data_IF_509402926400
#
_entry.id   IF_509402926400
#
_cell.length_a   1.000
_cell.length_b   1.000
_cell.length_c   1.000
_cell.angle_alpha   90.00
_cell.angle_beta   90.00
_cell.angle_gamma   90.00
#
_symmetry.space_group_name_H-M   'P 1'
#
loop_
_entity.id
_entity.type
_entity.pdbx_description
1 polymer ?
#
# COMPACT_ATOMS: atom_id res chain seq x y z
N UNK A 1 8.55 18.51 -29.10
CA UNK A 1 7.35 18.82 -29.35
C UNK A 1 6.50 17.92 -29.01
N UNK A 2 4.96 18.31 -29.11
CA UNK A 2 4.05 17.18 -28.65
C UNK A 2 3.66 16.78 -30.20
N UNK A 3 3.85 15.41 -30.25
CA UNK A 3 3.90 14.39 -31.74
C UNK A 3 2.03 14.73 -32.12
N UNK A 4 2.13 15.12 -32.89
CA UNK A 4 0.63 15.03 -33.59
C UNK A 4 -0.73 14.03 -32.99
N UNK A 5 -0.02 13.12 -32.35
CA UNK A 5 -0.97 11.88 -31.72
C UNK A 5 -1.46 11.97 -30.65
N UNK A 6 -1.37 13.55 -29.64
CA UNK A 6 -1.58 14.09 -28.21
C UNK A 6 -2.58 15.26 -28.52
N UNK A 7 -3.81 15.17 -29.80
CA UNK A 7 -4.52 15.97 -29.96
C UNK A 7 -6.04 15.64 -29.25
N UNK A 8 -6.32 15.04 -28.54
CA UNK A 8 -7.63 14.88 -27.61
C UNK A 8 -7.77 16.48 -26.83
N UNK A 9 -9.39 16.35 -26.58
CA UNK A 9 -9.77 17.70 -25.43
C UNK A 9 -9.34 17.28 -24.18
N UNK A 10 -9.47 15.74 -23.85
CA UNK A 10 -8.33 15.13 -22.80
C UNK A 10 -7.27 15.44 -22.29
N UNK A 11 -7.27 15.89 -20.97
CA UNK A 11 -5.48 15.99 -19.97
C UNK A 11 -5.44 15.11 -19.15
N UNK A 12 -4.63 14.75 -18.48
CA UNK A 12 -4.03 13.73 -17.61
C UNK A 12 -2.52 14.52 -17.24
N UNK A 13 -3.04 14.76 -15.64
CA UNK A 13 -1.89 15.03 -15.27
C UNK A 13 -1.47 14.26 -13.80
N UNK A 14 -0.14 13.74 -14.23
CA UNK A 14 0.76 12.96 -13.54
C UNK A 14 1.85 13.67 -12.50
N UNK A 15 1.48 13.19 -11.16
CA UNK A 15 2.88 13.60 -10.13
C UNK A 15 4.16 12.74 -10.18
N UNK A 16 5.00 12.98 -10.56
CA UNK A 16 6.06 12.23 -10.14
C UNK A 16 7.16 12.45 -9.55
N UNK A 17 7.75 11.73 -9.05
CA UNK A 17 8.98 11.79 -7.85
C UNK A 17 8.87 10.74 -6.89
N UNK A 18 10.16 10.81 -6.15
CA UNK A 18 10.67 9.94 -5.23
C UNK A 18 9.55 9.88 -4.26
N UNK A 19 9.61 9.07 -3.40
CA UNK A 19 8.29 8.54 -2.11
C UNK A 19 9.07 9.74 -0.96
N UNK A 20 8.51 10.36 -0.60
CA UNK A 20 8.67 11.23 0.47
C UNK A 20 9.10 13.25 -0.12
N UNK A 21 8.81 13.00 -0.89
CA UNK A 21 9.70 14.31 -1.97
C UNK A 21 8.56 15.05 -2.25
N UNK A 22 7.48 14.72 -1.79
CA UNK A 22 6.03 15.59 -1.89
C UNK A 22 4.86 15.90 -2.86
N UNK A 23 5.50 14.30 -3.01
CA UNK A 23 4.13 14.22 -4.50
C UNK A 23 2.90 13.82 -3.45
N UNK A 24 2.66 13.48 -2.68
CA UNK A 24 1.07 13.64 -1.64
C UNK A 24 1.05 14.81 -1.76
N UNK A 25 1.31 15.70 -0.96
CA UNK A 25 1.30 16.94 -0.75
C UNK A 25 0.59 17.91 -2.27
N UNK A 26 1.52 17.64 -3.42
CA UNK A 26 1.15 17.98 -4.72
C UNK A 26 0.16 17.77 -5.34
N UNK A 27 -0.04 16.36 -4.95
CA UNK A 27 -1.47 15.47 -5.42
C UNK A 27 -2.65 15.81 -5.19
N UNK A 28 -2.24 16.06 -3.55
CA UNK A 28 -3.25 16.64 -2.79
C UNK A 28 -4.09 18.32 -2.51
N UNK A 29 -2.68 18.95 -3.31
CA UNK A 29 -3.21 20.64 -3.49
C UNK A 29 -3.86 20.13 -4.96
N UNK A 30 -3.60 19.63 -5.89
CA UNK A 30 -4.39 19.45 -7.76
C UNK A 30 -5.39 18.72 -7.20
N UNK A 31 -6.04 17.90 -5.78
CA UNK A 31 -7.13 17.40 -5.70
C UNK A 31 -8.54 18.50 -5.40
N UNK A 32 -7.83 19.20 -3.85
CA UNK A 32 -8.11 19.89 -3.97
C UNK A 32 -9.11 21.52 -4.55
N UNK A 33 -7.68 21.50 -5.55
CA UNK A 33 -7.85 22.70 -6.67
C UNK A 33 -8.39 22.06 -7.63
N UNK A 34 -9.51 20.84 -7.55
CA UNK A 34 -10.51 20.55 -8.88
C UNK A 34 -9.80 19.35 -9.84
N UNK A 35 -8.75 18.50 -9.53
CA UNK A 35 -8.59 17.65 -10.26
C UNK A 35 -8.93 16.18 -9.91
N UNK A 36 -9.16 15.67 -10.45
CA UNK A 36 -10.18 14.48 -9.90
C UNK A 36 -8.98 13.03 -10.03
N UNK A 37 -8.50 12.24 -8.72
CA UNK A 37 -7.61 11.58 -8.63
C UNK A 37 -8.06 10.17 -8.64
N UNK A 38 -9.50 10.08 -9.50
CA UNK A 38 -10.59 8.64 -9.16
C UNK A 38 -10.90 8.76 -7.73
N UNK A 39 -11.96 7.86 -7.56
CA UNK A 39 -12.20 7.29 -6.39
C UNK A 39 -12.46 6.53 -5.13
N UNK A 40 -11.30 5.96 -5.99
CA UNK A 40 -10.53 4.71 -4.74
C UNK A 40 -8.74 4.84 -4.32
N UNK A 41 -9.05 6.12 -3.34
CA UNK A 41 -7.72 6.80 -3.21
C UNK A 41 -7.02 5.61 -1.74
N UNK A 42 -5.78 4.98 -1.74
CA UNK A 42 -5.70 4.55 -0.68
C UNK A 42 -5.74 5.33 0.54
N UNK A 43 -6.24 4.80 1.93
CA UNK A 43 -6.42 5.60 2.84
C UNK A 43 -5.42 6.30 3.65
N UNK A 44 -4.88 7.08 4.48
CA UNK A 44 -3.97 7.43 5.08
C UNK A 44 -3.39 6.77 6.07
N UNK A 45 -2.25 6.64 6.42
CA UNK A 45 -1.52 5.46 7.36
C UNK A 45 -1.07 6.57 8.42
N UNK A 46 -0.30 5.70 9.25
CA UNK A 46 0.39 6.67 10.12
C UNK A 46 1.50 7.74 10.05
N UNK A 47 2.26 7.23 8.94
CA UNK A 47 3.63 7.81 8.34
C UNK A 47 3.60 8.84 7.28
N UNK A 48 1.86 8.69 6.77
CA UNK A 48 1.05 10.34 6.22
C UNK A 48 -0.10 9.93 6.37
N UNK A 49 -1.03 10.74 7.58
CA UNK A 49 -2.52 10.71 7.94
C UNK A 49 -3.03 11.01 7.20
N UNK A 50 -2.76 12.09 6.55
CA UNK A 50 -3.67 13.37 5.34
C UNK A 50 -3.92 12.43 3.95
N UNK A 51 -3.34 10.96 3.70
CA UNK A 51 -4.47 10.78 2.51
C UNK A 51 -2.66 10.54 1.66
N UNK A 52 -2.85 9.43 0.82
CA UNK A 52 -1.41 9.30 0.03
C UNK A 52 -2.22 10.10 -1.50
N UNK A 53 -3.55 10.08 -1.87
CA UNK A 53 -3.58 10.42 -3.36
C UNK A 53 -3.31 9.67 -4.48
N UNK A 54 -3.04 8.06 -4.01
CA UNK A 54 -2.34 6.93 -4.72
C UNK A 54 -4.09 6.24 -5.19
N UNK A 55 -4.31 6.18 -6.21
CA UNK A 55 -5.21 5.31 -6.56
C UNK A 55 -4.84 3.66 -6.62
N UNK A 56 -6.11 3.30 -5.46
CA UNK A 56 -5.30 1.53 -5.10
C UNK A 56 -5.12 0.78 -6.04
N UNK A 57 -6.05 0.79 -6.79
CA UNK A 57 -5.71 -0.59 -7.75
C UNK A 57 -4.35 -0.50 -8.83
N UNK A 58 -4.24 1.46 -8.86
CA UNK A 58 -3.11 1.30 -9.83
C UNK A 58 -1.27 1.46 -9.36
N UNK A 59 -1.77 1.87 -7.60
CA UNK A 59 -1.19 1.42 -6.73
C UNK A 59 -0.53 -0.54 -6.93
N UNK A 60 -1.56 -1.48 -6.62
CA UNK A 60 -1.56 -3.07 -6.84
C UNK A 60 -0.71 -3.12 -8.45
N UNK A 61 -1.51 -2.81 -9.31
CA UNK A 61 -0.76 -3.14 -10.41
C UNK A 61 0.44 -2.75 -10.56
N UNK A 62 0.86 -1.40 -10.43
CA UNK A 62 2.23 -1.06 -10.16
C UNK A 62 3.37 -1.88 -9.18
N UNK A 63 2.90 -2.56 -8.15
CA UNK A 63 3.67 -2.87 -6.83
C UNK A 63 3.60 -4.69 -7.81
N UNK A 64 2.76 -5.27 -8.62
CA UNK A 64 2.61 -6.35 -9.06
C UNK A 64 3.62 -6.51 -10.14
N UNK A 65 3.85 -5.52 -11.08
CA UNK A 65 4.67 -5.42 -12.10
C UNK A 65 6.10 -5.28 -11.76
N UNK A 66 6.22 -4.48 -10.72
CA UNK A 66 8.23 -4.23 -10.13
C UNK A 66 8.33 -5.80 -10.02
N UNK A 67 7.46 -6.14 -9.21
CA UNK A 67 7.61 -7.67 -8.63
C UNK A 67 8.44 -8.80 -9.48
N UNK A 68 7.15 -8.96 -10.59
CA UNK A 68 7.25 -9.48 -11.41
C UNK A 68 8.71 -9.30 -12.26
N UNK A 69 9.07 -8.11 -12.45
CA UNK A 69 10.47 -7.97 -13.17
C UNK A 69 11.48 -7.68 -12.18
N UNK A 70 11.57 -8.51 -10.76
CA UNK A 70 12.29 -9.10 -10.32
C UNK A 70 12.96 -7.78 -9.23
N UNK A 71 12.00 -6.36 -9.42
CA UNK A 71 12.31 -5.21 -8.87
C UNK A 71 11.41 -5.06 -7.43
N UNK A 72 11.81 -3.84 -6.46
CA UNK A 72 10.48 -2.95 -5.69
C UNK A 72 11.06 -1.20 -5.65
N UNK A 73 10.16 -0.98 -5.11
CA UNK A 73 10.06 0.22 -4.49
C UNK A 73 11.22 0.66 -4.30
N UNK A 74 12.45 0.05 -4.06
CA UNK A 74 13.76 1.07 -2.93
C UNK A 74 14.94 -0.08 -4.06
N UNK A 75 14.08 -0.36 -5.60
CA UNK A 75 15.52 -1.24 -6.36
C UNK A 75 16.14 0.19 -6.95
N UNK A 76 17.69 0.62 -6.50
CA UNK A 76 18.44 1.24 -7.29
C UNK A 76 18.64 1.19 -8.72
N UNK A 77 18.50 -0.34 -9.63
CA UNK A 77 19.02 -1.03 -10.69
C UNK A 77 18.20 -0.25 -11.61
N UNK A 78 18.31 -0.24 -12.95
CA UNK A 78 17.55 0.17 -13.93
C UNK A 78 16.51 -1.21 -14.14
N UNK A 79 15.18 -0.70 -14.65
CA UNK A 79 14.51 -1.97 -15.12
C UNK A 79 14.89 -2.78 -15.88
N UNK A 80 15.23 -3.91 -16.15
CA UNK A 80 15.26 -4.84 -17.70
C UNK A 80 15.22 -4.11 -18.74
N UNK A 81 16.06 -4.59 -19.63
CA UNK A 81 16.19 -4.02 -21.13
C UNK A 81 15.00 -4.75 -21.56
N UNK A 82 14.44 -4.03 -22.33
CA UNK A 82 12.83 -4.21 -22.94
C UNK A 82 11.55 -5.05 -22.01
N UNK A 83 11.89 -4.59 -20.20
CA UNK A 83 10.53 -4.89 -19.92
C UNK A 83 9.27 -4.80 -20.91
N UNK A 84 9.14 -3.38 -21.13
CA UNK A 84 8.00 -2.92 -22.17
C UNK A 84 7.15 -4.30 -22.56
N UNK A 85 8.18 -5.05 -23.50
CA UNK A 85 7.89 -6.03 -24.29
C UNK A 85 7.26 -7.46 -23.59
N UNK A 86 7.71 -7.64 -21.92
CA UNK A 86 7.17 -8.51 -20.97
C UNK A 86 5.82 -8.91 -21.19
N UNK A 87 5.09 -10.28 -20.49
CA UNK A 87 3.92 -10.52 -20.74
C UNK A 87 3.48 -9.77 -19.13
N UNK A 88 4.03 -9.68 -18.20
CA UNK A 88 3.91 -8.89 -16.85
C UNK A 88 3.46 -7.25 -17.34
N UNK A 89 4.47 -6.59 -18.52
CA UNK A 89 3.92 -5.53 -18.65
C UNK A 89 2.86 -5.11 -19.75
N UNK A 90 2.56 -6.24 -20.37
CA UNK A 90 1.21 -6.36 -21.36
C UNK A 90 0.06 -6.26 -20.45
N UNK A 91 0.22 -7.40 -19.13
CA UNK A 91 -0.82 -7.18 -18.47
C UNK A 91 -1.13 -6.40 -17.55
N UNK A 92 -0.23 -5.56 -17.19
CA UNK A 92 -0.79 -4.31 -16.41
C UNK A 92 -1.14 -3.25 -17.18
N UNK A 93 -0.76 -3.16 -18.49
CA UNK A 93 -0.80 -2.11 -19.60
C UNK A 93 -2.94 -1.98 -19.69
N UNK A 94 -2.42 -3.62 -19.95
CA UNK A 94 -4.33 -3.94 -20.61
C UNK A 94 -5.10 -3.33 -18.77
N UNK A 95 -4.55 -4.65 -17.47
CA UNK A 95 -5.84 -3.77 -16.41
C UNK A 95 -5.48 -1.72 -16.30
N UNK A 96 -4.65 -1.44 -16.87
CA UNK A 96 -4.54 0.03 -16.63
C UNK A 96 -5.75 0.64 -17.25
N UNK A 97 -5.40 0.05 -18.62
CA UNK A 97 -6.80 0.69 -19.85
C UNK A 97 -8.09 0.52 -18.93
N UNK A 98 -8.52 -0.56 -18.81
CA UNK A 98 -9.74 -0.60 -18.21
C UNK A 98 -10.30 0.56 -17.23
N UNK A 99 -8.96 0.54 -16.09
CA UNK A 99 -9.25 1.85 -15.22
C UNK A 99 -9.51 2.85 -15.65
N UNK A 100 -8.90 3.19 -16.53
CA UNK A 100 -8.94 4.42 -17.60
C UNK A 100 -10.34 4.62 -18.06
N UNK A 101 -10.46 3.86 -18.68
CA UNK A 101 -12.03 3.52 -19.36
C UNK A 101 -12.89 3.63 -18.88
N UNK A 102 -12.59 2.65 -17.48
CA UNK A 102 -13.95 3.00 -16.78
C UNK A 102 -14.08 3.95 -15.74
N UNK A 103 -13.26 4.80 -15.48
CA UNK A 103 -13.29 5.77 -14.40
C UNK A 103 -13.01 6.83 -15.00
N UNK A 104 -12.15 7.13 -15.44
CA UNK A 104 -11.63 8.62 -16.35
C UNK A 104 -12.26 8.82 -17.42
N UNK A 105 -12.87 7.65 -18.51
CA UNK A 105 -13.58 7.78 -19.98
C UNK A 105 -14.82 9.53 -19.66
N UNK A 106 -14.42 10.28 -20.63
CA UNK A 106 -15.40 11.50 -20.71
C UNK A 106 -14.91 12.63 -19.84
N UNK A 107 -14.37 12.48 -18.93
CA UNK A 107 -13.37 13.54 -17.78
C UNK A 107 -12.69 14.58 -18.78
N UNK A 108 -12.61 15.71 -19.24
CA UNK A 108 -12.12 16.78 -19.58
C UNK A 108 -10.56 16.68 -18.92
N UNK A 109 -10.29 16.58 -17.42
CA UNK A 109 -9.13 16.73 -17.08
C UNK A 109 -9.29 16.00 -15.65
N UNK A 110 -8.50 14.52 -15.33
CA UNK A 110 -7.74 14.24 -14.38
C UNK A 110 -6.34 14.12 -14.08
N UNK A 111 -6.59 13.09 -13.09
CA UNK A 111 -5.15 13.01 -12.26
C UNK A 111 -4.57 11.66 -12.06
N UNK A 112 -3.45 11.66 -11.74
CA UNK A 112 -3.00 9.96 -11.43
C UNK A 112 -1.43 10.57 -10.49
N UNK A 113 -1.20 10.04 -9.45
CA UNK A 113 0.07 9.86 -8.44
C UNK A 113 -0.13 8.61 -7.81
N UNK A 114 1.01 8.36 -8.11
CA UNK A 114 1.84 6.85 -7.73
C UNK A 114 3.36 7.43 -7.42
N UNK A 115 4.22 6.86 -6.80
CA UNK A 115 5.87 7.59 -6.82
C UNK A 115 6.43 6.83 -7.72
N UNK A 116 5.91 5.32 -7.96
CA UNK A 116 6.33 4.07 -8.65
C UNK A 116 6.26 4.91 -10.38
N UNK A 117 5.18 5.92 -10.63
CA UNK A 117 5.04 6.04 -12.07
C UNK A 117 6.44 6.65 -12.23
N UNK A 118 7.28 7.50 -11.56
CA UNK A 118 8.51 7.89 -11.62
C UNK A 118 9.41 6.63 -12.78
N UNK A 119 8.96 5.68 -12.29
CA UNK A 119 9.54 4.36 -12.63
C UNK A 119 9.22 3.78 -14.25
N UNK A 120 7.62 3.77 -14.19
CA UNK A 120 6.81 3.00 -14.94
C UNK A 120 6.21 4.18 -15.91
N UNK A 121 6.21 5.12 -15.77
CA UNK A 121 5.54 6.01 -16.82
C UNK A 121 5.61 5.49 -18.36
N UNK A 122 6.73 4.66 -19.02
CA UNK A 122 6.39 4.50 -20.08
C UNK A 122 5.09 3.72 -20.35
N UNK A 123 5.23 2.69 -19.08
CA UNK A 123 3.58 1.85 -19.23
C UNK A 123 2.44 2.56 -19.78
N UNK A 124 2.46 4.00 -19.60
CA UNK A 124 1.42 4.39 -19.70
C UNK A 124 1.15 5.34 -21.27
N UNK A 125 2.62 5.20 -22.15
CA UNK A 125 2.25 6.15 -23.12
C UNK A 125 1.47 5.35 -24.14
N UNK A 126 1.52 4.08 -24.83
CA UNK A 126 0.74 3.75 -25.54
C UNK A 126 -0.96 3.63 -24.90
N UNK A 127 -1.35 3.50 -23.64
CA UNK A 127 -2.41 4.10 -23.20
C UNK A 127 -2.82 5.22 -23.77
N UNK A 128 -2.22 6.24 -22.82
CA UNK A 128 -2.57 7.68 -23.27
C UNK A 128 -2.75 8.05 -25.40
N UNK A 129 -1.92 7.22 -25.71
CA UNK A 129 -1.50 7.40 -26.91
C UNK A 129 -3.29 6.51 -27.96
N UNK A 130 -3.64 5.80 -27.78
CA UNK A 130 -4.34 5.31 -28.13
C UNK A 130 -6.12 5.92 -27.92
N UNK A 131 -6.23 6.72 -26.57
CA UNK A 131 -7.27 7.39 -26.16
C UNK A 131 -7.02 9.21 -26.45
N UNK A 132 -5.99 9.32 -27.02
CA UNK A 132 -5.90 10.65 -27.37
C UNK A 132 -5.57 11.37 -26.18
N UNK A 133 -4.93 11.20 -25.32
CA UNK A 133 -5.21 11.62 -23.69
C UNK A 133 -3.44 12.78 -24.05
N UNK A 134 -3.93 13.74 -23.59
CA UNK A 134 -2.80 14.60 -23.52
C UNK A 134 -1.65 14.88 -22.40
N UNK A 135 -0.84 13.83 -22.16
CA UNK A 135 0.00 13.83 -20.69
C UNK A 135 0.21 14.90 -20.49
N UNK A 136 0.21 15.79 -18.93
CA UNK A 136 0.97 16.64 -18.12
C UNK A 136 1.82 16.51 -17.14
N UNK A 137 3.05 17.00 -16.90
CA UNK A 137 3.96 16.10 -16.15
C UNK A 137 4.20 17.21 -14.77
N UNK A 138 3.75 17.13 -13.42
CA UNK A 138 3.88 17.62 -12.27
C UNK A 138 5.95 17.00 -11.45
N UNK A 139 7.18 17.44 -11.95
CA UNK A 139 8.20 16.68 -10.64
C UNK A 139 7.65 17.19 -9.82
N UNK A 140 7.56 16.45 -8.55
CA UNK A 140 7.81 16.59 -7.32
C UNK A 140 9.62 16.36 -6.86
N UNK A 141 9.42 17.90 -6.82
CA UNK A 141 11.69 17.45 -6.33
C UNK A 141 11.81 17.97 -4.53
N UNK A 142 11.87 17.28 -4.13
CA UNK A 142 13.16 17.96 -2.87
C UNK A 142 14.11 17.66 -2.36
N UNK A 143 14.97 18.11 -1.45
CA UNK A 143 16.23 18.10 -1.50
C UNK A 143 16.73 16.69 -1.10
N UNK A 144 17.67 15.70 -1.82
CA UNK A 144 18.17 14.37 -1.54
C UNK A 144 18.17 13.91 0.04
N UNK A 145 18.75 14.72 1.09
CA UNK A 145 18.93 14.34 2.20
C UNK A 145 17.87 14.03 2.82
N UNK A 146 17.07 15.32 2.84
CA UNK A 146 15.67 15.21 3.34
C UNK A 146 15.03 14.16 2.91
N UNK A 147 15.03 14.09 2.15
CA UNK A 147 14.10 12.23 1.37
C UNK A 147 14.58 11.10 1.91
N UNK A 148 16.26 11.28 1.97
CA UNK A 148 17.05 9.53 2.65
C UNK A 148 16.98 9.85 4.38
N UNK A 149 17.01 11.08 4.64
CA UNK A 149 16.86 10.64 6.31
C UNK A 149 15.29 10.63 6.72
N UNK A 150 14.12 11.28 6.05
CA UNK A 150 12.66 10.75 5.84
C UNK A 150 12.70 9.30 5.75
N UNK A 151 13.03 8.49 4.69
CA UNK A 151 13.34 6.91 4.44
C UNK A 151 13.61 5.99 5.33
N UNK A 152 14.97 6.80 5.71
CA UNK A 152 15.86 6.31 6.83
C UNK A 152 15.09 5.81 8.22
N UNK A 153 13.84 7.30 8.61
CA UNK A 153 13.18 6.80 9.47
C UNK A 153 12.21 5.93 9.44
N UNK A 154 11.38 6.05 8.39
CA UNK A 154 9.97 5.73 7.76
C UNK A 154 10.56 4.07 7.72
N UNK A 155 11.28 3.33 6.94
CA UNK A 155 11.41 2.15 6.41
C UNK A 155 13.31 1.28 6.81
N UNK A 156 13.52 2.36 7.75
CA UNK A 156 15.19 1.57 8.30
C UNK A 156 16.07 1.43 7.11
N UNK A 157 15.84 1.80 5.95
CA UNK A 157 16.84 1.54 4.79
C UNK A 157 18.34 2.57 5.36
N UNK A 158 19.35 1.87 4.76
CA UNK A 158 20.71 2.62 5.36
C UNK A 158 20.69 4.41 4.04
N UNK A 159 21.49 5.11 4.55
CA UNK A 159 21.77 6.56 3.61
C UNK A 159 21.88 6.34 2.27
N UNK A 160 23.06 5.92 2.34
CA UNK A 160 23.26 5.33 0.81
C UNK A 160 22.64 4.60 -0.31
N UNK A 161 21.74 3.69 0.43
CA UNK A 161 20.85 3.41 -0.62
C UNK A 161 19.38 4.37 -0.66
N UNK A 162 19.05 5.00 0.22
CA UNK A 162 18.20 6.14 0.41
C UNK A 162 18.22 6.78 -0.63
N UNK A 163 19.82 7.67 -1.13
CA UNK A 163 20.27 8.33 -1.79
C UNK A 163 20.23 7.87 -3.11
N UNK A 164 20.52 6.56 -3.11
CA UNK A 164 20.74 5.60 -4.46
C UNK A 164 19.40 5.94 -4.94
N UNK A 165 18.25 5.58 -4.36
CA UNK A 165 16.52 5.33 -4.69
C UNK A 165 15.88 6.58 -4.99
N UNK A 166 16.62 7.65 -4.28
CA UNK A 166 16.00 8.84 -4.52
C UNK A 166 16.63 9.30 -6.10
N UNK A 167 17.97 8.87 -6.59
CA UNK A 167 18.39 9.54 -8.02
C UNK A 167 18.07 8.35 -8.60
N UNK A 168 17.72 7.43 -8.77
CA UNK A 168 17.01 6.31 -9.21
C UNK A 168 15.84 6.95 -9.89
N UNK A 169 14.63 7.51 -9.11
CA UNK A 169 13.64 8.00 -8.87
C UNK A 169 13.05 8.79 -9.91
N UNK A 170 14.39 10.01 -9.50
CA UNK A 170 14.39 10.95 -10.48
C UNK A 170 14.98 11.18 -11.52
N UNK A 171 15.89 10.70 -11.99
CA UNK A 171 16.32 10.25 -12.92
C UNK A 171 15.49 9.43 -14.09
N UNK A 172 14.70 8.44 -14.12
CA UNK A 172 13.89 7.87 -14.67
C UNK A 172 12.32 8.82 -15.00
N UNK A 173 11.89 9.16 -13.92
CA UNK A 173 10.79 10.78 -14.14
C UNK A 173 11.02 11.82 -14.80
N UNK A 174 12.61 12.26 -15.12
CA UNK A 174 13.02 13.00 -16.02
C UNK A 174 13.50 12.83 -17.26
N UNK A 175 14.11 11.64 -17.28
CA UNK A 175 13.95 11.00 -19.08
C UNK A 175 12.38 10.81 -19.38
N UNK A 176 11.77 10.15 -18.44
CA UNK A 176 10.27 9.24 -19.29
C UNK A 176 9.59 10.56 -19.14
N UNK A 177 9.59 11.71 -18.92
CA UNK A 177 8.94 12.76 -19.16
C UNK A 177 9.02 13.78 -20.43
N UNK A 178 10.31 13.16 -20.99
CA UNK A 178 10.88 14.58 -21.63
C UNK A 178 9.67 14.48 -23.18
N UNK A 179 9.69 15.62 -23.86
CA UNK A 179 9.03 15.90 -25.04
C UNK A 179 7.01 15.73 -24.12
N UNK A 180 7.19 15.90 -23.05
CA UNK A 180 5.56 16.27 -22.39
C UNK A 180 5.37 17.77 -22.32
N UNK A 181 4.55 18.33 -21.92
CA UNK A 181 4.98 19.56 -21.16
C UNK A 181 4.86 19.33 -19.59
N UNK A 182 5.65 19.57 -19.15
CA UNK A 182 5.97 19.63 -17.58
C UNK A 182 6.64 21.02 -16.59
N UNK A 183 6.53 20.25 -15.45
CA UNK A 183 6.51 21.58 -14.49
C UNK A 183 7.23 21.18 -13.07
N UNK A 184 8.68 21.42 -12.66
CA UNK A 184 9.09 21.22 -11.70
C UNK A 184 8.23 21.86 -10.06
N UNK A 185 7.88 20.84 -9.23
CA UNK A 185 7.41 21.40 -8.45
C UNK A 185 8.42 21.28 -7.09
N UNK A 186 8.78 22.04 -6.33
CA UNK A 186 9.82 22.50 -5.21
C UNK A 186 9.38 22.31 -4.08
N UNK A 187 9.18 21.01 -3.08
CA UNK A 187 8.77 20.94 -1.64
C UNK A 187 8.41 21.81 -1.37
N UNK A 188 9.74 22.42 -0.74
CA UNK A 188 9.82 23.98 0.39
C UNK A 188 8.72 24.84 -0.41
N UNK A 189 8.31 25.29 -1.72
CA UNK A 189 7.83 26.07 -2.31
C UNK A 189 6.22 26.14 -1.86
N UNK A 190 6.00 25.14 -2.37
CA UNK A 190 4.28 24.52 -2.23
C UNK A 190 3.94 24.36 -0.41
N UNK A 191 4.92 24.06 0.61
CA UNK A 191 4.71 24.46 1.47
C UNK A 191 4.49 25.32 2.72
N UNK A 192 5.43 26.33 1.71
CA UNK A 192 5.43 28.30 2.19
C UNK A 192 4.22 28.87 1.50
N UNK A 193 3.82 28.60 0.16
CA UNK A 193 3.17 29.25 -0.78
C UNK A 193 2.66 28.46 -1.97
N UNK A 194 1.47 27.42 -1.57
CA UNK A 194 1.18 26.69 -2.02
C UNK A 194 0.19 27.08 -3.45
N UNK A 195 -0.18 28.74 -3.08
CA UNK A 195 -1.06 29.54 -3.90
C UNK A 195 -0.52 29.96 -5.61
N UNK A 196 0.74 30.81 -4.60
CA UNK A 196 1.54 30.86 -5.76
C UNK A 196 2.25 29.32 -6.83
N UNK A 197 2.31 28.48 -6.61
CA UNK A 197 2.91 27.21 -7.07
C UNK A 197 1.70 26.73 -7.67
N UNK A 198 0.60 26.60 -6.76
CA UNK A 198 -0.55 26.08 -7.98
C UNK A 198 -0.97 27.20 -9.16
N UNK A 199 -0.83 28.16 -8.87
CA UNK A 199 -1.44 28.98 -10.01
C UNK A 199 0.01 29.16 -10.98
N UNK A 200 1.59 28.46 -10.87
CA UNK A 200 2.64 28.27 -11.91
C UNK A 200 2.15 27.23 -12.58
N UNK A 201 1.87 26.30 -11.51
CA UNK A 201 1.78 25.12 -12.65
C UNK A 201 0.46 24.93 -13.39
N UNK A 202 -0.81 25.27 -12.83
CA UNK A 202 -1.48 25.47 -13.92
C UNK A 202 -1.40 26.71 -14.99
N UNK A 203 -0.89 27.90 -14.94
CA UNK A 203 -0.14 28.21 -15.92
C UNK A 203 0.69 27.51 -17.32
N UNK A 204 1.62 27.15 -16.30
CA UNK A 204 3.09 26.05 -17.24
C UNK A 204 2.05 24.90 -17.65
N UNK A 205 1.03 24.44 -16.83
CA UNK A 205 0.75 23.02 -18.06
C UNK A 205 -0.71 23.50 -18.49
N UNK A 206 -0.96 24.60 -18.80
CA UNK A 206 -2.25 24.63 -19.67
C UNK A 206 -3.60 24.24 -18.93
N UNK A 207 -3.68 24.69 -17.57
CA UNK A 207 -4.83 23.82 -17.10
C UNK A 207 -6.12 24.86 -16.66
N UNK A 208 -7.17 24.75 -16.92
CA UNK A 208 -8.20 25.53 -16.66
C UNK A 208 -8.70 24.79 -15.07
N UNK A 209 -8.09 25.15 -14.02
CA UNK A 209 -8.88 24.93 -13.11
C UNK A 209 -10.02 25.84 -12.86
N UNK A 210 -11.10 25.17 -11.45
CA UNK A 210 -11.97 25.87 -11.64
C UNK A 210 -11.40 27.46 -10.48
N UNK A 211 -12.21 28.05 -9.86
CA UNK A 211 -11.94 29.46 -9.08
C UNK A 211 -12.08 28.66 -7.20
N UNK A 212 -11.35 28.98 -6.82
CA UNK A 212 -10.74 27.96 -5.33
C UNK A 212 -12.18 28.88 -4.35
N UNK A 213 -13.34 28.71 -4.31
CA UNK A 213 -13.71 28.96 -2.70
C UNK A 213 -13.13 29.35 -1.93
N UNK A 214 -13.77 30.13 -0.64
CA UNK A 214 -12.59 30.55 0.49
C UNK A 214 -12.47 28.93 1.13
N UNK A 215 -13.98 27.99 1.00
CA UNK A 215 -13.83 27.34 2.00
C UNK A 215 -12.32 25.89 0.76
N UNK A 216 -12.29 26.07 0.03
CA UNK A 216 -11.53 24.97 -0.87
C UNK A 216 -10.00 25.68 -0.56
N UNK A 217 -9.86 26.80 -0.29
CA UNK A 217 -8.63 27.68 0.20
C UNK A 217 -8.40 27.27 1.70
N UNK A 218 -9.04 27.41 2.49
CA UNK A 218 -8.95 26.84 3.96
C UNK A 218 -8.91 25.51 4.26
N UNK A 219 -9.49 24.13 3.13
CA UNK A 219 -9.55 22.84 3.16
C UNK A 219 -7.92 22.74 3.03
N UNK A 220 -7.41 23.45 1.88
CA UNK A 220 -6.00 23.30 1.39
C UNK A 220 -4.69 23.88 2.40
N UNK A 221 -5.07 25.05 3.14
CA UNK A 221 -4.12 25.49 3.75
C UNK A 221 -4.43 24.75 5.63
N UNK A 222 -5.28 23.71 5.39
CA UNK A 222 -5.21 22.72 7.04
C UNK A 222 -4.46 21.50 6.20
N UNK A 223 -4.48 21.30 4.94
CA UNK A 223 -3.79 20.22 4.75
C UNK A 223 -2.65 20.63 4.46
N UNK A 224 -2.04 21.45 3.65
CA UNK A 224 -0.30 22.21 3.62
C UNK A 224 -0.23 22.21 4.99
N UNK A 225 0.13 21.03 6.08
CA UNK A 225 1.17 21.55 7.54
C UNK A 225 1.87 22.11 7.24
N UNK A 226 2.59 23.76 7.89
CA UNK A 226 3.59 24.12 7.59
C UNK A 226 4.80 23.37 8.32
N UNK A 227 4.04 22.57 9.76
CA UNK A 227 5.01 22.29 11.05
C UNK A 227 5.30 20.66 10.60
N UNK A 228 5.08 19.77 9.32
CA UNK A 228 5.08 18.77 9.12
C UNK A 228 6.78 19.25 8.35
N UNK A 229 7.39 19.68 8.36
CA UNK A 229 8.86 20.32 8.02
C UNK A 229 9.49 20.24 9.21
N UNK A 230 10.17 19.02 10.23
CA UNK A 230 10.88 18.34 10.68
C UNK A 230 12.59 18.70 10.61
N UNK A 231 12.85 18.65 9.08
CA UNK A 231 14.31 18.55 8.86
C UNK A 231 14.93 20.14 8.37
N UNK A 232 16.04 20.70 8.85
CA UNK A 232 17.00 21.79 8.91
C UNK A 232 17.77 20.97 8.03
N UNK A 233 18.38 21.86 6.42
CA UNK A 233 19.28 21.27 5.26
C UNK A 233 21.03 21.37 6.14
N UNK A 234 20.72 21.42 7.37
CA UNK A 234 22.33 22.23 7.76
C UNK A 234 23.10 20.74 8.54
N UNK A 235 23.36 19.58 7.85
CA UNK A 235 23.62 17.55 8.31
C UNK A 235 24.64 18.25 6.71
N UNK A 236 25.94 17.93 6.68
CA UNK A 236 26.50 17.50 5.27
C UNK A 236 26.83 16.24 4.99
N UNK A 237 26.64 15.46 4.40
CA UNK A 237 26.20 14.26 3.43
C UNK A 237 27.35 13.56 4.03
N UNK A 238 28.45 14.25 4.43
CA UNK A 238 29.88 13.64 4.71
C UNK A 238 29.64 12.96 6.34
N UNK A 239 28.88 13.85 7.26
CA UNK A 239 28.52 13.03 8.21
C UNK A 239 27.92 11.75 8.59
N UNK A 240 26.83 11.53 7.35
CA UNK A 240 26.76 10.28 7.36
C UNK A 240 27.14 8.65 6.61
N UNK A 241 28.97 9.04 6.38
CA UNK A 241 29.45 7.95 5.63
C UNK A 241 28.79 7.65 4.27
N UNK A 242 28.23 9.00 3.65
CA UNK A 242 28.11 8.53 2.20
C UNK A 242 29.62 8.99 1.45
N UNK A 243 29.91 7.88 0.36
CA UNK A 243 30.78 8.29 -0.54
C UNK A 243 31.01 9.62 -1.16
N UNK A 244 31.46 10.56 -1.46
CA UNK A 244 31.24 11.84 -1.93
C UNK A 244 31.07 11.60 -3.63
N UNK A 245 31.04 10.82 -4.30
CA UNK A 245 30.35 10.75 -5.80
C UNK A 245 29.06 10.36 -5.82
N UNK A 246 28.28 9.49 -4.40
CA UNK A 246 26.72 9.81 -4.48
C UNK A 246 26.65 10.90 -4.03
N UNK A 247 27.07 11.41 -3.38
CA UNK A 247 26.89 12.55 -2.58
C UNK A 247 26.32 13.77 -4.07
N UNK A 248 27.78 14.08 -5.15
CA UNK A 248 28.09 14.78 -5.89
C UNK A 248 26.91 14.43 -6.81
N UNK A 249 26.71 13.09 -7.01
CA UNK A 249 25.42 12.96 -8.29
C UNK A 249 23.99 13.11 -7.99
N UNK A 250 23.71 13.28 -6.45
CA UNK A 250 22.55 13.68 -5.77
C UNK A 250 21.87 15.29 -6.24
N UNK A 251 23.46 15.83 -5.22
CA UNK A 251 23.55 17.19 -5.77
C UNK A 251 23.56 17.86 -6.97
N UNK A 252 24.20 17.39 -7.89
CA UNK A 252 24.30 17.62 -9.43
C UNK A 252 23.30 17.43 -10.12
N UNK A 253 22.18 16.31 -10.01
CA UNK A 253 20.93 16.29 -10.89
C UNK A 253 19.56 17.24 -9.50
N UNK A 254 20.00 17.33 -8.86
CA UNK A 254 18.96 18.26 -7.66
C UNK A 254 18.99 19.68 -8.33
N UNK A 255 19.98 20.45 -8.52
CA UNK A 255 20.87 20.97 -9.00
C UNK A 255 19.66 21.70 -10.18
N UNK A 256 20.08 20.86 -11.03
CA UNK A 256 19.85 20.44 -12.55
C UNK A 256 18.56 20.74 -12.82
N UNK A 257 17.58 19.77 -12.30
CA UNK A 257 16.53 20.08 -12.05
C UNK A 257 15.66 21.08 -11.66
N UNK A 258 15.83 21.05 -10.08
CA UNK A 258 15.34 22.72 -9.90
C UNK A 258 15.03 23.62 -10.72
N UNK A 259 16.39 23.42 -11.75
CA UNK A 259 15.99 24.79 -12.58
C UNK A 259 15.37 24.55 -13.63
N UNK A 260 15.15 23.40 -13.67
CA UNK A 260 14.31 23.05 -15.13
C UNK A 260 12.87 23.40 -15.21
N UNK A 261 12.63 24.41 -16.01
CA UNK A 261 11.11 25.01 -16.21
C UNK A 261 10.64 24.89 -17.85
N UNK A 262 10.05 24.59 -18.59
CA UNK A 262 9.44 24.57 -19.66
C UNK A 262 9.93 24.72 -20.88
N UNK A 263 10.54 25.75 -20.83
CA UNK A 263 11.94 26.62 -21.41
C UNK A 263 13.02 25.95 -21.79
N UNK A 264 13.40 25.03 -21.38
CA UNK A 264 14.98 24.77 -20.80
C UNK A 264 15.53 24.06 -22.46
N UNK A 265 16.69 24.04 -23.16
CA UNK A 265 17.28 23.98 -24.15
C UNK A 265 17.85 22.61 -24.43
N UNK A 266 18.29 22.14 -25.46
CA UNK A 266 18.90 20.72 -25.86
C UNK A 266 20.51 20.59 -24.54
N UNK A 267 20.61 21.66 -24.48
CA UNK A 267 21.73 21.18 -23.31
C UNK A 267 21.92 21.48 -22.57
N UNK A 268 20.88 21.45 -21.51
CA UNK A 268 20.30 21.11 -19.81
C UNK A 268 20.41 19.48 -20.08
N UNK A 269 19.76 18.98 -21.24
CA UNK A 269 18.95 17.80 -21.24
C UNK A 269 20.47 16.89 -21.51
N UNK A 270 21.04 17.30 -22.09
CA UNK A 270 23.01 16.85 -22.47
C UNK A 270 23.44 16.41 -20.87
N UNK A 271 23.47 17.64 -19.85
CA UNK A 271 24.01 17.61 -19.02
C UNK A 271 23.51 17.04 -17.88
N UNK A 272 22.10 16.48 -18.14
CA UNK A 272 21.53 15.61 -16.82
C UNK A 272 22.02 13.89 -17.81
N UNK A 273 21.68 13.87 -19.32
CA UNK A 273 22.47 12.72 -19.60
C UNK A 273 24.19 12.60 -19.39
N UNK A 274 24.74 12.78 -19.21
CA UNK A 274 26.45 12.65 -18.62
C UNK A 274 25.88 12.28 -17.26
N UNK A 275 25.29 12.99 -16.37
CA UNK A 275 24.82 12.40 -15.03
C UNK A 275 24.01 11.19 -14.77
N UNK A 276 23.60 10.65 -15.75
CA UNK A 276 23.14 9.18 -15.54
C UNK A 276 24.17 8.43 -15.99
N UNK A 277 24.73 8.90 -17.39
CA UNK A 277 25.60 7.99 -18.07
C UNK A 277 27.08 7.48 -16.65
N UNK A 278 27.32 8.90 -15.83
CA UNK A 278 28.61 8.51 -15.01
C UNK A 278 27.80 7.87 -13.82
N UNK A 279 26.59 8.12 -13.32
CA UNK A 279 25.70 7.25 -12.42
C UNK A 279 25.59 5.53 -12.32
N UNK A 280 25.04 5.39 -14.03
CA UNK A 280 25.18 4.29 -14.42
C UNK A 280 26.59 3.50 -14.12
N UNK A 281 27.23 4.08 -14.75
CA UNK A 281 28.96 3.69 -14.59
C UNK A 281 29.14 3.31 -12.97
N UNK A 282 29.07 4.08 -12.53
CA UNK A 282 29.28 4.04 -10.61
C UNK A 282 27.73 2.95 -10.12
N UNK A 283 27.15 2.64 -10.63
CA UNK A 283 26.53 1.55 -9.88
C UNK A 283 26.59 0.45 -10.46
N UNK A 284 27.27 0.11 -11.50
CA UNK A 284 27.98 -1.48 -11.88
C UNK A 284 28.36 -2.11 -10.48
N UNK A 285 29.21 -1.53 -10.07
CA UNK A 285 30.22 -1.51 -8.68
C UNK A 285 29.30 -2.08 -7.13
N UNK A 286 28.24 -1.02 -7.05
CA UNK A 286 27.47 -1.21 -6.40
C UNK A 286 26.32 -1.66 -6.58
N UNK A 287 25.83 -2.39 -7.69
CA UNK A 287 25.36 -3.28 -7.95
C UNK A 287 25.58 -4.49 -7.82
N UNK A 288 26.59 -5.00 -7.81
CA UNK A 288 27.52 -6.47 -7.49
C UNK A 288 26.90 -6.48 -5.79
N UNK A 289 27.76 -5.61 -5.11
CA UNK A 289 27.28 -6.02 -3.61
C UNK A 289 25.53 -5.97 -3.19
N UNK A 290 24.85 -5.08 -3.95
CA UNK A 290 23.29 -4.84 -3.99
C UNK A 290 22.66 -5.93 -4.51
N UNK A 291 22.71 -6.67 -5.66
CA UNK A 291 22.52 -7.72 -6.22
C UNK A 291 21.88 -8.89 -5.06
N UNK A 292 23.37 -9.21 -4.19
CA UNK A 292 22.77 -10.22 -3.78
C UNK A 292 22.13 -9.83 -2.20
N UNK A 293 22.24 -8.26 -1.58
CA UNK A 293 21.23 -8.17 -0.46
C UNK A 293 19.34 -8.03 -1.18
N UNK A 294 19.17 -8.06 -2.21
CA UNK A 294 18.35 -7.71 -3.42
C UNK A 294 17.44 -9.21 -3.22
N UNK A 295 18.38 -9.88 -3.58
CA UNK A 295 18.06 -11.21 -4.05
C UNK A 295 17.50 -12.32 -2.46
N UNK A 296 18.57 -11.58 -1.55
CA UNK A 296 18.20 -11.99 -0.39
C UNK A 296 16.81 -11.47 0.18
N UNK A 297 16.34 -10.20 0.29
CA UNK A 297 15.65 -9.61 0.37
C UNK A 297 14.28 -9.94 0.19
N UNK A 298 14.28 -10.64 -1.19
CA UNK A 298 13.04 -11.29 -2.31
C UNK A 298 12.75 -12.45 -1.74
N UNK A 299 13.75 -13.20 -1.38
CA UNK A 299 13.63 -14.72 -0.25
C UNK A 299 12.77 -14.40 0.99
N UNK A 300 13.31 -13.31 2.03
CA UNK A 300 12.62 -12.89 2.91
C UNK A 300 11.50 -12.45 2.45
N UNK A 301 11.25 -11.35 1.62
CA UNK A 301 9.49 -11.25 1.49
C UNK A 301 9.06 -12.27 1.54
N UNK A 302 9.17 -13.20 0.63
CA UNK A 302 8.69 -14.38 0.07
C UNK A 302 8.68 -15.51 1.54
N UNK A 303 8.88 -16.08 2.07
CA UNK A 303 9.64 -16.29 2.78
C UNK A 303 8.50 -15.78 4.40
N UNK A 304 8.35 -14.28 4.51
CA UNK A 304 7.06 -13.58 5.22
C UNK A 304 6.06 -14.21 4.60
N UNK A 305 5.58 -13.61 3.41
CA UNK A 305 4.21 -14.12 2.89
C UNK A 305 3.74 -15.73 3.03
N UNK A 306 5.06 -17.11 2.85
CA UNK A 306 4.50 -17.77 3.23
C UNK A 306 4.18 -18.12 4.65
N UNK A 307 5.25 -17.57 5.39
CA UNK A 307 4.64 -17.62 6.94
C UNK A 307 3.26 -16.81 7.01
N UNK A 308 2.99 -15.96 7.25
CA UNK A 308 1.65 -15.40 6.80
C UNK A 308 0.28 -16.16 6.47
N UNK A 309 0.56 -16.61 5.29
CA UNK A 309 -0.65 -17.16 4.56
C UNK A 309 -0.46 -19.19 5.43
N UNK A 310 0.57 -19.52 5.95
CA UNK A 310 0.44 -20.37 6.96
C UNK A 310 0.06 -20.41 8.44
N UNK A 311 -0.01 -18.97 8.55
CA UNK A 311 -0.49 -18.91 9.86
C UNK A 311 -2.17 -18.08 10.18
N UNK A 312 -2.52 -17.97 8.83
CA UNK A 312 -3.91 -17.79 8.36
C UNK A 312 -4.59 -19.29 8.71
N UNK A 313 -3.84 -20.00 7.95
CA UNK A 313 -4.60 -21.61 7.46
C UNK A 313 -4.85 -22.31 9.15
N UNK A 314 -3.55 -21.75 10.17
CA UNK A 314 -3.50 -22.65 11.39
C UNK A 314 -4.22 -21.83 12.23
N UNK A 315 -4.54 -20.60 12.17
CA UNK A 315 -5.42 -19.97 12.95
C UNK A 315 -6.82 -20.24 12.17
N UNK A 316 -7.46 -20.31 10.81
CA UNK A 316 -8.44 -21.27 10.69
C UNK A 316 -8.61 -22.38 11.38
N UNK A 317 -7.44 -23.70 11.35
CA UNK A 317 -8.03 -24.69 12.02
C UNK A 317 -8.07 -24.58 13.57
N UNK A 318 -7.49 -23.75 14.32
CA UNK A 318 -7.59 -23.60 15.54
C UNK A 318 -9.48 -23.06 15.97
N UNK A 319 -9.68 -22.24 15.51
CA UNK A 319 -10.91 -21.97 15.30
C UNK A 319 -11.88 -22.90 15.10
N UNK A 320 -11.78 -23.97 13.87
CA UNK A 320 -12.49 -25.04 13.86
C UNK A 320 -12.36 -25.72 15.07
N UNK A 321 -11.28 -25.81 15.50
CA UNK A 321 -10.80 -27.20 16.77
C UNK A 321 -11.59 -27.02 17.92
N UNK A 322 -11.90 -25.39 18.59
CA UNK A 322 -12.24 -24.76 19.52
C UNK A 322 -13.77 -25.09 19.42
N UNK A 323 -14.36 -24.88 17.70
CA UNK A 323 -15.88 -25.12 17.97
C UNK A 323 -16.35 -26.07 18.10
N UNK A 324 -15.01 -27.35 17.63
CA UNK A 324 -15.67 -28.83 17.59
C UNK A 324 -15.80 -29.50 19.25
N UNK A 325 -14.13 -28.76 20.32
CA UNK A 325 -14.36 -28.62 21.74
C UNK A 325 -15.28 -28.53 22.01
N UNK A 326 -16.15 -27.19 21.77
CA UNK A 326 -17.18 -26.66 22.50
C UNK A 326 -18.39 -27.43 22.38
N UNK A 327 -19.01 -28.15 21.05
CA UNK A 327 -19.50 -29.11 20.55
C UNK A 327 -19.40 -30.01 21.23
N UNK A 328 -18.18 -30.87 21.69
CA UNK A 328 -18.15 -32.08 22.56
C UNK A 328 -18.68 -31.83 23.96
N UNK A 329 -17.72 -30.62 24.41
CA UNK A 329 -18.29 -30.15 25.99
C UNK A 329 -20.14 -29.83 25.96
N UNK A 330 -20.57 -29.45 25.16
CA UNK A 330 -21.90 -29.37 25.37
C UNK A 330 -23.05 -30.57 25.01
N UNK A 331 -22.36 -31.57 24.02
CA UNK A 331 -23.03 -32.66 24.06
C UNK A 331 -22.69 -33.37 25.37
N UNK A 332 -21.39 -33.42 26.31
CA UNK A 332 -21.38 -34.51 27.27
C UNK A 332 -22.17 -33.80 28.63
N UNK A 333 -21.88 -32.08 28.40
CA UNK A 333 -22.94 -31.67 29.70
C UNK A 333 -24.17 -31.93 29.46
N UNK A 334 -24.70 -32.14 28.15
CA UNK A 334 -26.06 -32.73 28.09
C UNK A 334 -26.25 -34.37 27.89
N UNK A 335 -25.31 -35.36 28.22
CA UNK A 335 -25.46 -36.43 28.54
C UNK A 335 -24.83 -36.53 29.85
N UNK A 336 -24.14 -35.92 30.50
CA UNK A 336 -24.09 -35.70 32.06
C UNK A 336 -25.49 -35.31 32.55
N UNK A 337 -26.26 -34.50 32.36
CA UNK A 337 -27.19 -33.73 32.92
C UNK A 337 -28.69 -34.69 32.61
N UNK A 338 -28.85 -35.57 31.64
CA UNK A 338 -29.61 -37.08 31.45
C UNK A 338 -29.24 -38.14 32.14
N UNK A 339 -28.12 -38.25 32.33
CA UNK A 339 -27.72 -39.83 33.29
C UNK A 339 -28.00 -39.50 34.67
N UNK A 340 -27.61 -38.00 34.87
CA UNK A 340 -27.97 -37.82 36.74
C UNK A 340 -29.87 -37.64 36.84
N UNK A 341 -30.56 -37.55 35.77
CA UNK A 341 -32.20 -37.08 35.89
C UNK A 341 -32.14 -38.57 36.06
N UNK A 342 -32.19 -39.89 35.19
CA UNK A 342 -32.66 -41.00 35.29
C UNK A 342 -31.89 -41.82 36.62
N UNK A 343 -30.78 -41.30 36.88
CA UNK A 343 -30.13 -41.92 38.43
C UNK A 343 -31.52 -41.35 39.38
N UNK A 344 -31.76 -39.86 39.42
CA UNK A 344 -32.58 -39.36 40.15
C UNK A 344 -33.92 -40.49 40.23
N UNK A 345 -34.55 -40.87 39.33
CA UNK A 345 -35.79 -41.18 38.90
C UNK A 345 -35.66 -42.52 39.48
N UNK A 346 -34.43 -43.35 38.93
CA UNK A 346 -34.22 -44.73 39.81
C UNK A 346 -34.23 -45.07 40.98
N UNK A 347 -33.38 -43.67 41.67
CA UNK A 347 -33.34 -44.15 42.93
C UNK A 347 -35.25 -43.54 43.76
N UNK A 348 -35.67 -42.60 43.14
CA UNK A 348 -36.70 -42.18 44.01
C UNK A 348 -38.03 -43.44 43.80
N UNK A 349 -37.53 -44.06 42.32
CA UNK A 349 -38.68 -45.69 42.43
C UNK A 349 -38.35 -46.51 43.43
N UNK A 350 -36.95 -46.92 43.56
CA UNK A 350 -36.33 -47.93 44.58
C UNK A 350 -36.84 -47.15 46.00
N UNK A 351 -36.93 -45.99 46.75
CA UNK A 351 -37.38 -45.28 47.80
C UNK A 351 -38.99 -45.53 47.82
N UNK A 352 -39.75 -45.72 46.62
CA UNK A 352 -41.37 -46.07 46.78
C UNK A 352 -41.54 -47.14 46.77
N UNK A 353 -40.63 -47.94 45.93
CA UNK A 353 -40.79 -49.50 45.87
C UNK A 353 -40.60 -50.09 47.33
N UNK A 354 -39.30 -49.66 48.33
CA UNK A 354 -38.86 -49.95 49.44
C UNK A 354 -40.67 -49.39 50.40
N UNK A 355 -40.97 -48.19 50.41
CA UNK A 355 -41.68 -47.83 51.22
C UNK A 355 -43.38 -48.99 51.00
N UNK A 356 -43.39 -49.61 49.87
CA UNK A 356 -44.22 -49.99 49.22
C UNK A 356 -44.47 -51.29 49.92
N UNK A 357 -43.48 -52.19 50.28
CA UNK A 357 -42.79 -52.89 50.96
C UNK A 357 -42.73 -52.87 51.95
N UNK A 358 -42.53 -52.27 53.09
CA UNK A 358 -42.38 -51.83 54.23
C UNK A 358 -44.05 -51.53 54.49
N UNK A 359 -45.16 -50.90 53.86
CA UNK A 359 -46.80 -50.83 54.11
C UNK A 359 -47.36 -51.92 54.30
N UNK A 360 -46.64 -53.12 53.24
CA UNK A 360 -47.54 -54.28 52.84
C UNK A 360 -46.68 -55.23 53.97
N UNK A 361 -45.45 -55.19 54.74
CA UNK A 361 -44.89 -56.20 55.46
C UNK A 361 -45.73 -55.58 56.69
N UNK A 362 -45.94 -54.40 57.16
CA UNK A 362 -46.68 -53.35 58.46
C UNK A 362 -48.22 -53.89 58.13
N UNK A 363 -48.67 -54.14 56.86
CA UNK A 363 -50.42 -53.98 56.79
C UNK A 363 -51.28 -55.07 57.94
N UNK A 364 -52.62 -54.89 57.54
CA UNK A 364 -53.45 -55.96 59.00
C UNK A 364 -53.40 -57.32 58.65
N UNK A 365 -53.41 -56.89 57.19
CA UNK A 365 -53.81 -58.42 56.52
C UNK A 365 -52.46 -59.50 55.95
N UNK A 366 -51.42 -58.82 56.27
CA UNK A 366 -50.43 -59.26 55.60
C UNK A 366 -49.60 -59.81 57.67
N UNK A 367 -50.21 -58.91 58.57
CA UNK A 367 -49.69 -59.90 60.19
C UNK A 367 -50.40 -60.73 59.98
N UNK A 368 -52.17 -60.92 59.94
CA UNK A 368 -53.14 -62.06 60.04
C UNK A 368 -53.06 -63.17 59.24
N UNK A 369 -52.66 -62.86 58.01
CA UNK A 369 -52.38 -64.07 57.57
C UNK A 369 -50.81 -65.09 57.54
N UNK A 370 -50.11 -63.90 58.80
CA UNK A 370 -48.80 -64.83 59.28
C UNK A 370 -49.08 -66.10 59.14
N UNK A 371 -49.52 -66.95 60.23
CA UNK A 371 -49.59 -68.15 60.35
C UNK A 371 -50.37 -68.63 59.05
N UNK A 372 -50.76 -68.50 58.42
CA UNK A 372 -51.25 -69.19 56.75
C UNK A 372 -50.02 -69.31 56.01
N UNK A 373 -49.03 -68.17 56.09
CA UNK A 373 -48.16 -68.32 55.62
C UNK A 373 -46.89 -69.21 55.76
N UNK A 374 -46.58 -69.34 57.28
CA UNK A 374 -45.88 -70.18 58.20
C UNK A 374 -46.29 -71.88 57.87
N UNK A 375 -47.62 -71.97 57.77
CA UNK A 375 -48.06 -73.22 57.88
C UNK A 375 -47.97 -73.96 55.97
N UNK A 376 -48.44 -72.91 55.02
CA UNK A 376 -48.00 -73.03 53.65
C UNK A 376 -46.70 -73.14 53.02
N UNK A 377 -45.42 -72.35 53.60
CA UNK A 377 -43.64 -73.03 54.00
C UNK A 377 -43.49 -74.02 54.31
N UNK A 378 -44.66 -75.06 55.35
CA UNK A 378 -44.21 -75.72 56.09
C UNK A 378 -44.54 -76.81 55.24
N UNK A 379 -45.59 -77.12 54.07
CA UNK A 379 -46.54 -77.59 53.36
C UNK A 379 -46.13 -77.57 51.90
N UNK A 380 -45.10 -76.45 51.78
CA UNK A 380 -44.39 -76.83 50.74
C UNK A 380 -42.69 -77.20 50.77
#
# INVERSE_FOLDING_TARGET
MIDETYSGSQKAVFVLGMHRSGTSATAGVLHYAGIDFGNRLLPGRADNPKGYFEHEVVWEIHETLLNDLGSGWDDIRPLPSGWLDTDAARYASARLRDIVDREFSGMPLWGLKDPRLSRLFPLWFPILKERSIIPLVVLALRHPLEVAQSLHRRDKIGMSHALGVWLRYTLDAELSSRGFPRVVQYYPRLINDWRTELAKISSVLGLSLPELSATDQIRIDSFIDKNLRHEKPHQHMTEFGISDNLSDWCMSLYDKIKHLDASHGFDDLNAIDDSISDFEKGLIHYHELCGNYIKLKLEYQKNIAWLEENRESLNSEIIRLNDLITDISEKKNYMITRLRREIEYAKSDIKNRDRTIHELYHSTSWKITAPLRIVRNLLS
#
